data_IF_706425136249
#
_entry.id   IF_706425136249
#
_cell.length_a   1.000
_cell.length_b   1.000
_cell.length_c   1.000
_cell.angle_alpha   90.00
_cell.angle_beta   90.00
_cell.angle_gamma   90.00
#
_symmetry.space_group_name_H-M   'P 1'
#
loop_
_entity.id
_entity.type
_entity.pdbx_description
1 polymer ?
#
# COMPACT_ATOMS: atom_id res chain seq x y z
N UNK A 1 -38.06 -22.50 -31.37
CA UNK A 1 -37.89 -22.45 -30.18
C UNK A 1 -36.72 -22.52 -29.51
N UNK A 2 -35.55 -21.74 -29.52
CA UNK A 2 -34.20 -21.99 -29.43
C UNK A 2 -34.27 -20.75 -28.01
N UNK A 3 -33.93 -21.51 -26.82
CA UNK A 3 -34.28 -21.56 -25.73
C UNK A 3 -32.49 -20.54 -25.50
N UNK A 4 -32.42 -19.21 -25.80
CA UNK A 4 -30.86 -18.51 -24.90
C UNK A 4 -31.22 -18.46 -23.49
N UNK A 5 -30.35 -19.05 -23.16
CA UNK A 5 -29.64 -18.92 -21.59
C UNK A 5 -29.00 -17.66 -21.97
N UNK A 6 -29.70 -16.91 -20.97
CA UNK A 6 -29.05 -15.80 -20.06
C UNK A 6 -27.85 -16.07 -19.31
N UNK A 7 -26.64 -16.06 -19.76
CA UNK A 7 -25.54 -16.18 -18.99
C UNK A 7 -25.68 -15.36 -17.43
N UNK A 8 -25.47 -16.17 -16.10
CA UNK A 8 -25.90 -15.82 -14.91
C UNK A 8 -25.11 -14.53 -14.39
N UNK A 9 -25.91 -13.54 -14.43
CA UNK A 9 -25.38 -12.11 -14.16
C UNK A 9 -24.69 -12.28 -12.64
N UNK A 10 -23.67 -12.10 -13.05
CA UNK A 10 -22.84 -11.73 -11.09
C UNK A 10 -23.63 -11.12 -10.18
N UNK A 11 -23.04 -11.67 -8.99
CA UNK A 11 -24.04 -11.09 -8.09
C UNK A 11 -23.30 -9.85 -8.00
N UNK A 12 -24.48 -8.97 -7.12
CA UNK A 12 -24.48 -7.38 -6.97
C UNK A 12 -23.30 -7.76 -6.03
N UNK A 13 -21.93 -7.26 -6.20
CA UNK A 13 -21.03 -7.05 -5.65
C UNK A 13 -21.14 -6.09 -4.54
N UNK A 14 -20.11 -6.04 -3.34
CA UNK A 14 -20.22 -5.12 -1.88
C UNK A 14 -19.97 -3.98 -2.77
N UNK A 15 -20.64 -2.66 -2.14
CA UNK A 15 -20.73 -1.48 -2.33
C UNK A 15 -18.94 -1.35 -2.14
N UNK A 16 -18.88 -2.19 -0.76
CA UNK A 16 -17.39 -1.16 -0.23
C UNK A 16 -16.24 -2.08 -1.13
N UNK A 17 -16.50 -3.35 -1.52
CA UNK A 17 -15.52 -4.33 -2.30
C UNK A 17 -15.30 -4.15 -3.53
N UNK A 18 -16.54 -3.08 -4.21
CA UNK A 18 -16.05 -2.80 -5.69
C UNK A 18 -15.32 -1.32 -5.68
N UNK A 19 -15.95 -0.61 -4.53
CA UNK A 19 -15.05 0.67 -4.20
C UNK A 19 -13.58 0.68 -4.09
N UNK A 20 -13.41 -0.13 -3.37
CA UNK A 20 -11.79 -0.48 -3.10
C UNK A 20 -11.37 -1.60 -3.90
N UNK A 21 -12.29 -2.64 -4.88
CA UNK A 21 -11.61 -3.43 -6.13
C UNK A 21 -10.92 -1.83 -7.11
N UNK A 22 -11.78 -0.83 -7.27
CA UNK A 22 -11.71 0.65 -8.25
C UNK A 22 -10.28 1.16 -7.74
N UNK A 23 -9.76 0.86 -7.17
CA UNK A 23 -8.47 1.66 -6.37
C UNK A 23 -7.45 1.04 -6.83
N UNK A 24 -7.20 -0.44 -6.88
CA UNK A 24 -5.86 -0.97 -7.12
C UNK A 24 -5.46 -0.37 -8.70
N UNK A 25 -4.33 -0.74 -8.61
CA UNK A 25 -3.42 -0.22 -10.01
C UNK A 25 -3.16 -1.14 -10.31
N UNK A 26 -3.02 -1.37 -11.82
CA UNK A 26 -1.96 -2.35 -12.57
C UNK A 26 -0.50 -2.23 -12.09
N UNK A 27 0.02 -3.49 -11.00
CA UNK A 27 1.44 -3.45 -11.06
C UNK A 27 1.62 -4.61 -11.82
N UNK A 28 1.40 -5.29 -13.16
CA UNK A 28 1.62 -5.71 -13.18
C UNK A 28 3.26 -6.06 -13.99
N UNK A 29 3.49 -4.59 -14.02
CA UNK A 29 4.87 -4.61 -14.71
C UNK A 29 5.96 -4.65 -13.71
N UNK A 30 5.91 -5.32 -12.39
CA UNK A 30 6.33 -5.25 -11.47
C UNK A 30 6.91 -6.92 -11.81
N UNK A 31 6.26 -8.08 -12.06
CA UNK A 31 6.44 -9.45 -12.51
C UNK A 31 7.32 -9.44 -13.22
N UNK A 32 8.21 -8.06 -13.91
CA UNK A 32 9.34 -8.41 -15.01
C UNK A 32 10.64 -8.35 -14.76
N UNK A 33 10.78 -7.81 -13.05
CA UNK A 33 11.43 -7.01 -12.42
C UNK A 33 11.62 -8.27 -11.07
N UNK A 34 10.24 -8.38 -10.62
CA UNK A 34 10.59 -9.40 -9.41
C UNK A 34 9.89 -10.70 -9.68
N UNK A 35 10.53 -11.54 -9.44
CA UNK A 35 10.12 -13.03 -9.62
C UNK A 35 10.04 -13.58 -8.05
N UNK A 36 9.22 -14.46 -7.90
CA UNK A 36 8.86 -15.47 -6.49
C UNK A 36 9.41 -16.64 -6.78
N UNK A 37 9.41 -17.48 -5.58
CA UNK A 37 10.09 -18.56 -5.49
C UNK A 37 9.02 -19.49 -4.74
N UNK A 38 8.71 -20.27 -5.43
CA UNK A 38 7.55 -21.48 -4.90
C UNK A 38 8.14 -21.63 -3.58
N UNK A 39 7.62 -22.27 -2.06
CA UNK A 39 7.82 -22.61 -1.29
C UNK A 39 6.96 -23.20 -0.38
N UNK A 40 6.94 -23.91 0.69
CA UNK A 40 5.69 -24.52 1.77
C UNK A 40 6.57 -23.67 2.80
N UNK A 41 5.79 -23.12 3.57
CA UNK A 41 6.57 -22.84 5.37
C UNK A 41 5.67 -23.57 5.89
N UNK A 42 6.37 -24.51 6.97
CA UNK A 42 6.11 -25.29 7.84
C UNK A 42 6.10 -24.32 9.65
N UNK A 43 4.93 -23.77 9.71
CA UNK A 43 5.51 -23.48 11.06
C UNK A 43 4.04 -23.65 11.49
N UNK A 44 4.32 -23.54 13.15
CA UNK A 44 3.14 -23.41 14.25
C UNK A 44 2.22 -22.30 13.82
N UNK A 45 2.73 -21.34 13.60
CA UNK A 45 2.04 -20.15 13.60
C UNK A 45 1.11 -19.94 12.20
N UNK A 46 -0.33 -20.08 12.35
CA UNK A 46 -1.40 -20.10 11.23
C UNK A 46 -1.28 -18.87 10.94
N UNK A 47 -1.28 -17.71 11.60
CA UNK A 47 -1.61 -16.77 10.67
C UNK A 47 -0.09 -15.99 10.40
N UNK A 48 1.09 -16.77 10.31
CA UNK A 48 2.32 -16.29 9.55
C UNK A 48 2.39 -16.81 7.26
N UNK A 49 2.25 -15.60 6.99
CA UNK A 49 2.38 -15.72 5.48
C UNK A 49 3.88 -15.38 4.83
N UNK A 50 4.86 -16.29 4.48
CA UNK A 50 5.73 -15.87 4.17
C UNK A 50 5.77 -15.70 2.42
N UNK A 51 6.33 -15.18 1.93
CA UNK A 51 6.46 -14.50 0.30
C UNK A 51 7.90 -14.31 0.06
N UNK A 52 8.64 -15.43 -0.59
CA UNK A 52 9.87 -15.20 -1.10
C UNK A 52 10.01 -14.59 -2.60
N UNK A 53 10.73 -13.47 -2.80
CA UNK A 53 10.88 -12.76 -4.19
C UNK A 53 12.09 -12.23 -4.32
N UNK A 54 12.56 -12.52 -5.39
CA UNK A 54 14.02 -11.65 -6.01
C UNK A 54 14.09 -11.03 -7.20
N UNK A 55 15.25 -10.10 -7.25
CA UNK A 55 15.35 -9.69 -8.89
C UNK A 55 15.61 -10.68 -9.70
N UNK A 56 15.06 -10.16 -10.98
CA UNK A 56 15.06 -11.04 -12.16
C UNK A 56 16.79 -11.23 -12.57
N UNK A 57 17.13 -11.88 -13.16
CA UNK A 57 18.16 -11.85 -13.36
C UNK A 57 18.99 -12.07 -14.85
N UNK A 58 19.59 -11.70 -15.52
CA UNK A 58 20.56 -11.41 -16.79
C UNK A 58 21.87 -12.05 -16.69
N UNK A 59 22.34 -12.95 -17.51
CA UNK A 59 23.51 -13.58 -17.30
C UNK A 59 23.81 -13.71 -15.96
N UNK A 60 23.58 -14.59 -15.19
CA UNK A 60 23.63 -14.65 -13.52
C UNK A 60 24.08 -13.48 -12.81
N UNK A 61 23.71 -12.30 -13.11
CA UNK A 61 23.56 -11.33 -12.49
C UNK A 61 22.05 -10.47 -12.07
N UNK A 62 21.95 -10.22 -11.01
CA UNK A 62 20.57 -9.70 -10.66
C UNK A 62 20.15 -7.77 -11.34
N UNK A 63 19.09 -8.50 -11.46
CA UNK A 63 18.90 -6.97 -13.07
C UNK A 63 18.38 -5.52 -11.60
N UNK A 64 19.39 -5.33 -10.82
CA UNK A 64 18.97 -4.29 -9.83
C UNK A 64 18.78 -3.11 -10.27
N UNK A 65 19.39 -2.55 -11.11
CA UNK A 65 19.11 -1.09 -11.86
C UNK A 65 18.17 -1.14 -12.09
N UNK A 66 17.43 -2.19 -13.17
CA UNK A 66 16.37 -2.14 -13.99
C UNK A 66 14.69 -2.07 -12.67
N UNK A 67 15.01 -3.40 -11.42
CA UNK A 67 14.51 -3.47 -10.65
C UNK A 67 14.10 -1.64 -10.18
N UNK A 68 15.11 -1.09 -9.72
CA UNK A 68 15.53 0.64 -8.73
C UNK A 68 14.34 1.28 -10.02
N UNK A 69 14.67 1.58 -11.63
CA UNK A 69 14.15 1.86 -11.86
C UNK A 69 12.44 1.52 -12.45
N UNK A 70 12.53 0.38 -12.41
CA UNK A 70 10.98 -0.01 -12.28
C UNK A 70 10.20 0.53 -10.83
N UNK A 71 10.62 0.21 -10.21
CA UNK A 71 10.13 0.96 -8.92
C UNK A 71 9.50 2.51 -8.22
N UNK A 72 11.21 3.21 -9.21
CA UNK A 72 10.73 4.58 -9.16
C UNK A 72 10.05 5.05 -9.83
N UNK A 73 9.28 4.25 -10.83
CA UNK A 73 7.89 4.66 -11.68
C UNK A 73 6.85 5.00 -10.07
N UNK A 74 6.92 4.34 -9.66
CA UNK A 74 5.64 4.17 -8.57
C UNK A 74 5.80 5.10 -7.48
N UNK A 75 6.89 6.30 -7.37
CA UNK A 75 7.12 7.06 -6.46
C UNK A 75 5.91 8.29 -6.33
N UNK A 76 5.22 8.39 -7.31
CA UNK A 76 4.17 9.65 -7.60
C UNK A 76 2.89 8.84 -6.59
N UNK A 77 2.55 7.89 -6.94
CA UNK A 77 1.38 7.20 -6.32
C UNK A 77 1.94 6.56 -4.93
N UNK A 78 3.10 6.59 -4.36
CA UNK A 78 3.56 6.19 -2.86
C UNK A 78 3.13 7.38 -1.90
N UNK A 79 3.61 8.35 -3.07
CA UNK A 79 4.25 9.89 -2.04
C UNK A 79 2.92 10.35 -2.21
N UNK A 80 2.17 10.91 -2.96
CA UNK A 80 1.41 11.88 -2.82
C UNK A 80 -0.47 11.23 -2.61
N UNK A 81 -1.35 12.28 -2.32
CA UNK A 81 -2.46 12.06 -1.65
C UNK A 81 -3.36 11.76 -3.32
N UNK A 82 -3.96 10.25 -3.54
CA UNK A 82 -4.96 10.02 -4.49
C UNK A 82 -5.73 11.33 -5.10
N UNK A 83 -6.02 11.71 -4.24
CA UNK A 83 -7.26 12.98 -4.63
C UNK A 83 -6.48 13.52 -5.74
N UNK A 84 -4.70 13.99 -5.44
CA UNK A 84 -3.98 14.85 -6.28
C UNK A 84 -3.53 14.20 -7.94
N UNK A 85 -3.58 13.27 -7.52
CA UNK A 85 -3.75 12.06 -9.30
C UNK A 85 -4.62 11.95 -9.73
N UNK A 86 -5.92 11.91 -9.08
CA UNK A 86 -6.76 12.16 -9.57
C UNK A 86 -7.07 13.39 -10.32
N UNK A 87 -7.09 14.31 -9.49
CA UNK A 87 -7.07 15.94 -10.20
C UNK A 87 -6.57 15.98 -11.49
N UNK A 88 -4.98 15.48 -11.38
CA UNK A 88 -4.49 15.47 -13.07
C UNK A 88 -4.62 14.44 -13.63
N UNK A 89 -5.54 13.39 -13.51
CA UNK A 89 -6.32 12.75 -14.57
C UNK A 89 -7.23 13.14 -14.77
N UNK A 90 -7.79 13.80 -14.66
CA UNK A 90 -9.00 14.18 -14.97
C UNK A 90 -8.74 15.52 -16.05
N UNK A 91 -7.54 15.94 -16.03
CA UNK A 91 -7.20 16.89 -17.01
C UNK A 91 -6.79 16.33 -18.35
N UNK A 92 -6.49 15.18 -18.13
CA UNK A 92 -6.28 14.02 -19.42
C UNK A 92 -7.60 14.71 -20.32
N UNK A 93 -7.01 14.98 -21.72
CA UNK A 93 -7.57 15.57 -23.27
C UNK A 93 -8.56 16.70 -22.96
N UNK A 94 -8.48 17.55 -21.70
CA UNK A 94 -8.54 18.58 -21.29
C UNK A 94 -7.96 19.58 -21.68
N UNK A 95 -6.82 19.30 -21.34
CA UNK A 95 -5.91 20.41 -21.81
C UNK A 95 -4.67 19.89 -22.75
N UNK A 96 -3.75 20.95 -23.57
CA UNK A 96 -2.96 20.43 -24.56
C UNK A 96 -2.04 19.44 -23.74
N UNK A 97 -1.58 18.61 -24.49
CA UNK A 97 -0.25 17.36 -24.47
C UNK A 97 0.62 18.14 -24.02
N UNK A 98 1.24 19.05 -24.54
CA UNK A 98 2.53 19.66 -23.21
C UNK A 98 1.85 20.38 -22.15
N UNK A 99 1.09 21.00 -22.16
CA UNK A 99 0.82 21.53 -20.38
C UNK A 99 0.22 20.41 -19.76
N UNK A 100 -0.44 19.58 -20.03
CA UNK A 100 -0.77 18.15 -19.46
C UNK A 100 0.72 17.45 -18.54
N UNK A 101 1.76 17.62 -19.62
CA UNK A 101 3.27 16.80 -19.46
C UNK A 101 3.48 17.61 -18.71
N UNK A 102 3.46 19.32 -18.38
CA UNK A 102 4.02 20.31 -17.64
C UNK A 102 3.65 19.71 -16.38
N UNK A 103 1.69 19.90 -16.36
CA UNK A 103 1.02 19.50 -14.83
C UNK A 103 1.68 18.36 -14.19
N UNK A 104 1.68 17.00 -14.92
CA UNK A 104 2.64 15.67 -14.36
C UNK A 104 4.01 15.94 -13.92
N UNK A 105 4.90 16.73 -14.66
CA UNK A 105 6.21 16.75 -14.51
C UNK A 105 5.98 17.84 -13.02
N UNK A 106 5.28 18.84 -13.09
CA UNK A 106 5.33 19.50 -11.44
C UNK A 106 4.66 18.47 -10.06
N UNK A 107 3.96 17.60 -10.84
CA UNK A 107 3.45 16.79 -9.57
C UNK A 107 4.82 15.57 -9.26
N UNK A 108 5.22 15.07 -10.48
CA UNK A 108 6.15 14.55 -10.05
C UNK A 108 7.71 14.81 -9.33
N UNK A 109 7.85 16.31 -9.89
CA UNK A 109 9.02 16.80 -8.82
C UNK A 109 8.47 16.71 -7.40
N UNK A 110 7.60 17.40 -6.74
CA UNK A 110 6.74 17.60 -5.72
C UNK A 110 6.98 15.77 -5.28
N UNK A 111 6.64 15.10 -5.55
CA UNK A 111 6.63 13.53 -4.95
C UNK A 111 8.25 13.54 -4.95
N UNK A 112 8.91 13.75 -5.64
CA UNK A 112 10.54 13.31 -5.61
C UNK A 112 10.91 14.23 -4.38
N UNK A 113 10.90 15.49 -4.38
CA UNK A 113 11.02 15.96 -2.41
C UNK A 113 10.46 15.70 -1.80
N UNK A 114 9.12 15.41 -1.49
CA UNK A 114 8.81 14.69 -0.42
C UNK A 114 9.32 13.30 -0.07
N UNK A 115 9.90 12.13 -1.48
CA UNK A 115 10.60 11.30 -1.34
C UNK A 115 11.86 11.36 -0.07
N UNK A 116 12.72 13.04 -1.06
CA UNK A 116 14.17 13.08 -0.47
C UNK A 116 14.09 13.71 0.80
N UNK A 117 12.93 14.67 1.46
CA UNK A 117 12.98 15.14 2.61
C UNK A 117 12.83 13.99 3.95
N UNK A 118 11.33 12.59 3.53
CA UNK A 118 11.31 11.99 4.24
C UNK A 118 13.06 11.42 4.53
N UNK A 119 13.55 10.83 3.36
CA UNK A 119 14.73 10.01 3.62
C UNK A 119 15.64 11.00 4.35
N UNK A 120 15.70 12.55 4.36
CA UNK A 120 16.91 13.13 5.24
C UNK A 120 16.32 12.94 6.57
N UNK A 121 15.04 13.30 6.71
CA UNK A 121 14.44 13.66 7.89
C UNK A 121 14.69 11.87 9.38
N UNK A 122 14.39 10.90 8.26
CA UNK A 122 14.58 9.52 9.34
C UNK A 122 16.24 9.16 8.90
N UNK A 123 17.11 9.29 8.51
CA UNK A 123 18.43 9.75 7.96
C UNK A 123 18.52 7.73 8.34
N UNK A 124 17.63 7.45 7.36
CA UNK A 124 17.45 5.96 6.87
C UNK A 124 17.92 5.23 5.58
N UNK A 125 17.84 4.14 5.15
CA UNK A 125 17.07 3.63 3.69
C UNK A 125 15.44 3.32 3.73
N UNK A 126 14.59 3.43 4.94
CA UNK A 126 13.52 3.15 5.36
C UNK A 126 13.13 3.34 4.06
N UNK A 127 12.98 4.49 3.54
CA UNK A 127 11.90 4.73 2.51
C UNK A 127 11.46 4.14 0.88
N UNK A 128 13.42 3.67 0.80
CA UNK A 128 13.26 2.85 -0.37
C UNK A 128 12.26 1.47 -0.18
N UNK A 129 12.86 0.76 1.15
CA UNK A 129 11.98 -1.04 1.54
C UNK A 129 10.80 -0.04 1.86
N UNK A 130 10.17 0.92 2.47
CA UNK A 130 8.67 1.54 2.57
C UNK A 130 8.12 1.61 1.32
N UNK A 131 8.55 1.56 0.01
CA UNK A 131 8.06 2.02 -1.32
C UNK A 131 8.06 0.40 -1.45
N UNK A 132 9.25 -0.58 -1.77
CA UNK A 132 8.96 -1.58 -1.91
C UNK A 132 7.71 -2.43 -1.39
N UNK A 133 7.44 -2.31 -0.03
CA UNK A 133 6.47 -3.07 0.67
C UNK A 133 5.62 -2.91 0.23
N UNK A 134 5.07 -1.14 -0.18
CA UNK A 134 3.58 -0.42 -0.13
C UNK A 134 3.29 -1.01 -1.97
N UNK A 135 4.25 -1.63 -2.64
CA UNK A 135 4.26 -2.32 -4.13
C UNK A 135 3.77 -3.66 -3.90
N UNK A 136 4.41 -4.24 -3.03
CA UNK A 136 4.20 -5.88 -2.96
C UNK A 136 2.93 -5.94 -1.91
N UNK A 137 2.26 -4.95 -0.91
CA UNK A 137 1.22 -4.46 -0.33
C UNK A 137 0.20 -4.40 -1.55
N UNK A 138 0.23 -3.85 -2.23
CA UNK A 138 -0.80 -3.28 -3.38
C UNK A 138 -1.45 -4.71 -4.55
N UNK A 139 0.17 -5.27 -4.47
CA UNK A 139 0.29 -6.25 -5.48
C UNK A 139 -0.24 -7.65 -5.09
N UNK A 140 0.38 -8.09 -4.43
CA UNK A 140 0.19 -9.42 -3.76
C UNK A 140 -0.63 -9.33 -3.13
N UNK A 141 -0.99 -8.60 -2.05
CA UNK A 141 -2.29 -8.67 -1.00
C UNK A 141 -3.21 -7.98 -1.68
N UNK A 142 -3.11 -6.91 -2.71
CA UNK A 142 -4.49 -6.45 -3.56
C UNK A 142 -5.11 -5.80 -2.61
N UNK A 143 -3.86 -5.21 -1.43
CA UNK A 143 -4.80 -3.94 -0.66
C UNK A 143 -4.39 -2.42 -1.14
N UNK A 144 -5.35 -1.66 -1.89
CA UNK A 144 -4.92 -0.34 -1.90
C UNK A 144 -4.65 0.48 -0.71
N UNK A 145 -3.50 1.11 -1.12
CA UNK A 145 -3.40 2.14 0.04
C UNK A 145 -4.53 3.35 -0.31
N UNK A 146 -5.19 3.61 1.29
CA UNK A 146 -6.32 4.57 1.37
C UNK A 146 -5.54 5.60 2.39
N UNK A 147 -4.16 5.71 2.85
CA UNK A 147 -3.49 6.70 3.71
C UNK A 147 -2.08 6.87 3.48
N UNK A 148 -1.65 7.62 2.47
CA UNK A 148 -0.35 8.18 2.03
C UNK A 148 0.42 8.87 3.57
N UNK A 149 1.11 8.61 4.10
CA UNK A 149 1.81 9.36 5.42
C UNK A 149 3.07 10.17 5.12
N UNK A 150 3.69 9.68 3.75
CA UNK A 150 4.55 10.47 3.41
C UNK A 150 4.17 12.14 3.72
N UNK A 151 3.24 12.81 3.09
CA UNK A 151 2.95 13.83 3.20
C UNK A 151 2.83 14.53 4.73
N UNK A 152 2.58 13.72 5.40
CA UNK A 152 2.68 13.59 7.34
C UNK A 152 3.91 13.71 8.00
N UNK A 153 5.06 13.12 7.50
CA UNK A 153 6.45 13.06 8.12
C UNK A 153 6.99 14.01 7.46
N UNK A 154 6.81 14.76 6.58
CA UNK A 154 7.35 16.11 6.37
C UNK A 154 6.99 17.47 7.18
N UNK A 155 5.56 17.36 7.82
CA UNK A 155 4.98 18.41 8.89
C UNK A 155 5.63 18.72 9.52
N UNK A 156 7.13 19.57 10.21
CA UNK A 156 7.86 20.10 11.05
C UNK A 156 6.59 19.72 12.69
N UNK A 157 5.71 20.29 12.81
CA UNK A 157 4.77 20.59 13.29
C UNK A 157 4.07 19.27 14.10
N UNK A 158 3.83 17.94 13.37
CA UNK A 158 3.46 16.72 13.45
C UNK A 158 4.25 16.10 13.06
N UNK A 159 5.41 15.53 13.52
CA UNK A 159 6.20 14.18 13.73
C UNK A 159 5.41 13.05 13.94
N UNK A 160 5.01 12.17 12.36
CA UNK A 160 4.35 11.37 12.31
C UNK A 160 5.53 10.50 12.04
N UNK A 161 5.28 9.39 13.23
CA UNK A 161 6.21 7.63 13.20
C UNK A 161 5.62 6.57 12.83
N UNK A 162 6.18 5.58 12.21
CA UNK A 162 5.37 4.27 11.69
C UNK A 162 5.30 4.13 10.38
N UNK A 163 4.29 3.13 9.81
CA UNK A 163 4.65 3.10 8.58
C UNK A 163 3.95 3.85 7.41
N UNK A 164 4.73 4.08 6.20
CA UNK A 164 4.31 5.01 5.56
C UNK A 164 3.03 5.28 4.84
N UNK A 165 2.36 3.85 4.62
CA UNK A 165 0.96 3.83 3.91
C UNK A 165 0.26 2.74 4.81
N UNK A 166 -1.00 3.36 4.72
CA UNK A 166 -2.13 2.12 5.38
C UNK A 166 -3.32 1.97 4.47
N UNK A 167 -2.90 0.21 3.88
CA UNK A 167 -3.54 -0.35 3.27
C UNK A 167 -4.82 -1.26 3.54
N UNK A 168 -5.91 -1.60 3.07
CA UNK A 168 -7.24 -2.21 3.52
C UNK A 168 -7.29 -2.86 1.84
N UNK A 169 -7.92 -4.25 2.56
CA UNK A 169 -8.60 -5.43 1.57
C UNK A 169 -10.27 -5.40 2.58
N UNK A 170 -11.01 -4.95 1.61
CA UNK A 170 -12.62 -6.22 2.10
C UNK A 170 -12.84 -7.40 1.99
N UNK A 171 -13.43 -8.36 2.33
CA UNK A 171 -14.12 -9.84 1.93
C UNK A 171 -15.53 -9.64 2.20
N UNK A 172 -15.86 -9.20 1.10
CA UNK A 172 -17.32 -9.88 1.80
C UNK A 172 -17.93 -10.95 1.76
N UNK A 173 -17.42 -12.16 1.57
CA UNK A 173 -17.90 -13.57 1.69
C UNK A 173 -17.93 -13.64 3.14
N UNK A 174 -16.77 -12.59 3.64
CA UNK A 174 -16.37 -12.83 5.48
C UNK A 174 -16.83 -11.73 6.04
N UNK A 175 -17.27 -10.41 5.34
CA UNK A 175 -17.66 -9.59 6.10
C UNK A 175 -16.76 -9.11 6.75
N UNK A 176 -15.06 -9.04 6.12
CA UNK A 176 -13.71 -8.95 7.58
C UNK A 176 -13.06 -7.41 6.27
N UNK A 177 -12.76 -6.44 7.19
CA UNK A 177 -12.07 -5.52 6.80
C UNK A 177 -10.30 -5.74 7.47
N UNK A 178 -9.55 -6.26 6.34
CA UNK A 178 -8.03 -6.01 7.02
C UNK A 178 -7.72 -5.06 6.70
N UNK A 179 -6.93 -4.18 7.75
CA UNK A 179 -5.85 -3.23 8.02
C UNK A 179 -4.47 -3.47 7.81
N UNK A 180 -3.60 -3.41 6.85
CA UNK A 180 -2.66 -3.81 6.51
C UNK A 180 -1.44 -2.76 6.99
N UNK A 181 -0.58 -2.70 8.20
CA UNK A 181 0.55 -1.84 8.87
C UNK A 181 1.69 -2.53 8.63
N UNK A 182 2.27 -1.36 7.97
CA UNK A 182 3.98 -1.78 7.22
C UNK A 182 5.17 -1.55 8.06
N UNK A 183 5.79 -2.52 7.93
CA UNK A 183 7.52 -2.53 8.25
C UNK A 183 8.42 -3.22 7.30
N UNK A 184 8.83 -2.42 6.71
CA UNK A 184 10.22 -2.72 6.29
C UNK A 184 11.72 -2.16 6.85
N UNK A 185 12.34 -3.79 6.87
CA UNK A 185 13.77 -3.59 7.36
C UNK A 185 14.78 -4.34 6.21
N UNK A 186 15.49 -3.06 5.60
CA UNK A 186 16.72 -3.57 4.76
C UNK A 186 18.15 -3.39 5.22
N UNK A 187 18.76 -4.23 5.58
CA UNK A 187 19.92 -4.45 6.05
C UNK A 187 20.81 -5.79 5.31
N UNK A 188 22.44 -5.50 4.85
CA UNK A 188 22.92 -6.60 4.51
C UNK A 188 22.91 -8.10 5.81
N UNK A 189 22.96 -7.92 6.54
CA UNK A 189 22.60 -9.51 7.58
C UNK A 189 21.14 -9.92 8.01
N UNK A 190 20.80 -10.76 7.22
CA UNK A 190 18.96 -11.27 7.50
C UNK A 190 18.94 -11.72 8.98
N UNK A 191 19.35 -12.25 10.00
CA UNK A 191 19.04 -12.55 11.13
C UNK A 191 18.88 -11.11 11.76
N UNK A 192 19.82 -10.38 11.47
CA UNK A 192 19.44 -8.44 12.25
C UNK A 192 18.23 -8.07 11.74
N UNK A 193 17.91 -8.22 10.01
CA UNK A 193 16.64 -7.84 9.30
C UNK A 193 15.92 -8.70 10.42
N UNK A 194 15.02 -9.60 10.34
CA UNK A 194 14.32 -9.93 11.24
C UNK A 194 14.04 -9.42 12.79
N UNK A 195 15.61 -9.54 13.27
CA UNK A 195 15.33 -9.08 14.82
C UNK A 195 14.77 -7.77 15.13
N UNK A 196 15.00 -6.93 13.80
CA UNK A 196 14.99 -5.51 14.23
C UNK A 196 13.39 -5.54 13.43
N UNK A 197 12.76 -6.27 12.61
CA UNK A 197 11.35 -5.76 12.37
C UNK A 197 10.64 -6.95 13.49
N UNK A 198 11.32 -8.03 13.80
CA UNK A 198 10.28 -8.07 15.38
C UNK A 198 10.08 -7.59 16.21
N UNK A 199 11.12 -6.59 16.87
CA UNK A 199 11.21 -5.55 17.69
C UNK A 199 10.13 -4.54 17.19
N UNK A 200 10.42 -4.21 16.26
CA UNK A 200 9.21 -2.88 15.44
C UNK A 200 8.29 -3.50 15.18
N UNK A 201 7.52 -4.41 14.90
CA UNK A 201 6.30 -5.32 15.14
C UNK A 201 5.75 -5.90 16.65
N UNK A 202 6.56 -5.83 17.30
CA UNK A 202 6.26 -5.69 18.52
C UNK A 202 5.81 -4.67 19.35
N UNK A 203 6.61 -3.38 18.73
CA UNK A 203 6.60 -2.25 19.35
C UNK A 203 4.97 -1.54 19.08
N UNK A 204 4.80 -1.85 17.21
CA UNK A 204 3.73 -1.10 16.69
C UNK A 204 2.24 -2.26 16.88
N UNK A 205 2.28 -3.25 17.92
CA UNK A 205 1.06 -3.96 18.55
C UNK A 205 1.01 -3.22 20.05
N UNK A 206 1.44 -2.34 20.26
CA UNK A 206 1.33 -1.66 21.27
C UNK A 206 0.18 -0.69 21.51
N UNK A 207 -1.20 -0.77 21.99
CA UNK A 207 -2.72 -0.02 22.45
C UNK A 207 -2.71 1.41 22.24
N UNK A 208 -1.33 1.79 22.91
CA UNK A 208 -1.53 3.10 22.41
C UNK A 208 -0.81 3.26 21.26
N UNK A 209 -0.42 2.41 20.85
CA UNK A 209 0.25 2.84 19.28
C UNK A 209 -0.56 2.81 18.17
N UNK A 210 -1.47 1.81 18.34
CA UNK A 210 -2.06 0.98 17.73
C UNK A 210 -3.77 2.21 17.46
N UNK A 211 -4.18 2.93 18.52
CA UNK A 211 -4.98 4.02 19.14
C UNK A 211 -4.43 5.26 18.37
N UNK A 212 -2.79 5.34 18.44
CA UNK A 212 -2.84 6.92 17.95
C UNK A 212 -2.61 6.45 16.01
N UNK A 213 -2.15 5.42 15.77
CA UNK A 213 -2.16 5.04 14.01
C UNK A 213 -3.96 5.17 13.60
N UNK A 214 -4.87 4.66 14.44
CA UNK A 214 -6.19 4.32 14.15
C UNK A 214 -6.81 5.50 13.95
N UNK A 215 -6.45 6.50 14.91
CA UNK A 215 -6.70 8.04 14.34
C UNK A 215 -6.45 8.93 13.92
N UNK A 216 -5.19 8.63 13.39
CA UNK A 216 -4.01 9.23 11.99
C UNK A 216 -5.18 8.89 10.91
N UNK A 217 -5.36 7.60 10.53
CA UNK A 217 -5.93 6.97 9.44
C UNK A 217 -7.20 7.49 9.78
N UNK A 218 -8.23 8.00 10.57
CA UNK A 218 -9.48 8.72 10.63
C UNK A 218 -9.39 9.97 10.01
N UNK A 219 -8.76 10.78 10.60
CA UNK A 219 -7.93 12.27 10.35
C UNK A 219 -7.93 12.45 8.94
N UNK A 220 -7.11 11.51 8.13
CA UNK A 220 -6.44 11.38 7.06
C UNK A 220 -6.34 10.56 5.87
N UNK A 221 -8.02 10.00 6.02
CA UNK A 221 -8.88 8.87 5.03
C UNK A 221 -9.04 9.46 4.00
N UNK A 222 -8.29 9.39 3.31
CA UNK A 222 -8.62 10.34 1.41
C UNK A 222 -9.60 8.62 1.17
N UNK A 223 -10.82 9.17 1.36
CA UNK A 223 -11.76 8.46 1.00
C UNK A 223 -12.65 9.36 -0.83
N UNK A 224 -11.72 10.13 -1.18
CA UNK A 224 -12.07 10.36 -2.53
C UNK A 224 -12.36 9.31 -3.65
N UNK A 225 -13.11 9.56 -4.34
CA UNK A 225 -13.48 8.30 -5.19
C UNK A 225 -14.27 7.40 -4.78
N UNK A 226 -14.57 6.96 -3.66
CA UNK A 226 -15.68 6.26 -2.86
C UNK A 226 -16.89 6.91 -2.75
N UNK A 227 -17.81 5.97 -3.05
CA UNK A 227 -19.34 6.37 -3.03
C UNK A 227 -19.50 6.25 -1.57
N UNK A 228 -20.73 7.48 -1.49
CA UNK A 228 -21.35 7.52 0.00
C UNK A 228 -21.52 6.29 0.53
N UNK A 229 -21.61 5.40 0.70
CA UNK A 229 -22.32 4.04 1.47
C UNK A 229 -20.59 3.09 1.60
N UNK A 230 -19.50 3.27 0.66
CA UNK A 230 -18.59 2.76 1.03
C UNK A 230 -17.71 3.17 1.88
N UNK A 231 -17.48 4.91 2.02
CA UNK A 231 -17.58 5.81 2.84
C UNK A 231 -17.96 5.55 4.08
N UNK A 232 -18.93 5.27 4.82
CA UNK A 232 -19.65 4.92 5.56
C UNK A 232 -19.43 3.78 6.18
N UNK A 233 -19.49 2.74 5.38
CA UNK A 233 -18.66 1.67 5.69
C UNK A 233 -17.66 1.03 6.50
N UNK A 234 -16.64 1.90 5.69
CA UNK A 234 -15.12 1.37 5.93
C UNK A 234 -14.76 2.74 7.57
N UNK A 235 -15.66 3.77 7.53
CA UNK A 235 -15.92 4.46 8.87
C UNK A 235 -16.42 4.04 10.02
N UNK A 236 -17.69 2.71 9.78
CA UNK A 236 -18.04 2.04 10.86
C UNK A 236 -17.28 0.94 11.58
N UNK A 237 -16.15 0.67 10.35
CA UNK A 237 -14.90 -0.53 10.85
C UNK A 237 -14.04 0.47 11.49
N UNK A 238 -13.95 1.91 11.81
CA UNK A 238 -12.79 2.35 12.29
C UNK A 238 -13.61 2.78 13.43
N UNK A 239 -14.72 2.64 13.86
CA UNK A 239 -15.23 3.77 14.65
C UNK A 239 -15.58 2.24 16.20
N UNK A 240 -14.92 2.49 17.42
CA UNK A 240 -15.13 1.62 18.27
C UNK A 240 -16.34 1.00 18.53
N UNK A 241 -17.47 1.94 18.28
CA UNK A 241 -19.02 1.59 18.68
C UNK A 241 -19.58 1.17 17.32
N UNK A 242 -19.00 1.19 16.03
CA UNK A 242 -19.66 0.99 14.86
C UNK A 242 -19.90 -0.80 15.20
N UNK A 243 -20.91 -0.75 14.05
CA UNK A 243 -21.10 -2.85 14.06
C UNK A 243 -20.08 -3.19 13.42
N UNK A 244 -18.95 -2.70 12.81
CA UNK A 244 -17.99 -3.60 11.66
C UNK A 244 -16.75 -3.61 12.63
N UNK A 245 -16.48 -2.94 13.44
CA UNK A 245 -15.14 -2.71 14.34
C UNK A 245 -14.78 -3.82 14.64
N UNK A 246 -15.54 -5.12 15.27
CA UNK A 246 -15.15 -6.30 16.02
C UNK A 246 -14.85 -7.23 14.79
N UNK A 247 -15.58 -6.90 13.46
CA UNK A 247 -14.70 -7.79 11.55
C UNK A 247 -13.66 -6.94 11.49
N UNK A 248 -13.06 -6.25 12.12
CA UNK A 248 -11.10 -5.48 12.14
C UNK A 248 -10.75 -6.36 12.04
N UNK A 249 -9.68 -6.51 10.96
CA UNK A 249 -8.54 -7.22 11.23
C UNK A 249 -7.04 -7.18 11.05
N UNK A 250 -6.23 -6.41 12.42
CA UNK A 250 -5.10 -5.61 12.03
C UNK A 250 -3.66 -7.12 11.44
N UNK A 251 -3.42 -6.47 10.35
CA UNK A 251 -2.44 -7.33 10.37
C UNK A 251 -1.18 -6.43 9.75
N UNK A 252 0.10 -6.81 10.19
CA UNK A 252 1.32 -6.58 9.73
C UNK A 252 1.89 -7.28 8.70
N UNK A 253 2.27 -6.16 7.68
CA UNK A 253 2.92 -6.75 5.87
C UNK A 253 4.55 -6.24 6.38
N UNK A 254 5.67 -7.25 6.86
CA UNK A 254 6.56 -6.91 6.74
C UNK A 254 7.78 -7.02 6.05
N UNK A 255 8.27 -6.39 5.01
CA UNK A 255 9.36 -6.44 3.83
C UNK A 255 10.94 -6.71 4.45
N UNK A 256 11.08 -7.57 4.68
CA UNK A 256 12.86 -7.92 5.12
C UNK A 256 13.48 -8.28 4.05
N UNK A 257 14.15 -7.06 3.56
CA UNK A 257 15.38 -7.23 2.22
C UNK A 257 16.59 -7.34 2.66
N UNK A 258 17.66 -8.09 2.02
CA UNK A 258 18.95 -8.51 2.52
C UNK A 258 20.13 -8.59 1.24
N UNK A 259 21.31 -8.10 1.25
CA UNK A 259 22.11 -8.85 0.20
C UNK A 259 23.13 -9.60 0.89
#
# INVERSE_FOLDING_TARGET
MTDTAVAPSSPPTDPLEDALASLKRDLSKLSTRLKSVDHTVTTECKALTLRLHYPAFRQRKPMMSELVDTVSTYIVNFCLPRQQIADLNEQYGKVSPEEFTTMFEVLRQEAFDLFKRAHVATNRNGEAGELILYLLTEWLLEAPQIVAKMSLKTNTEMPVHGADGVHVRYCAATGRLYIYWGEAKLYGNLDQAITEAAKSIAESLDDKKVKHEITLVKRHLDLSGLKSDAKKAMLDFLDPYGSGYANRHDVISCLIAFD
#
